data_IF_057504246058
#
_entry.id   IF_057504246058
#
_cell.length_a   1.000
_cell.length_b   1.000
_cell.length_c   1.000
_cell.angle_alpha   90.00
_cell.angle_beta   90.00
_cell.angle_gamma   90.00
#
_symmetry.space_group_name_H-M   'P 1'
#
loop_
_entity.id
_entity.type
_entity.pdbx_description
1 polymer ?
#
# COMPACT_ATOMS: atom_id res chain seq x y z
N UNK A 1 16.00 9.84 10.70
CA UNK A 1 15.22 9.46 9.48
C UNK A 1 16.23 9.06 8.16
N UNK A 2 16.07 7.89 8.02
CA UNK A 2 16.72 7.89 6.41
C UNK A 2 16.10 7.80 5.36
N UNK A 3 16.56 8.59 5.02
CA UNK A 3 15.91 8.69 3.36
C UNK A 3 16.09 7.63 2.11
N UNK A 4 15.27 6.61 2.11
CA UNK A 4 15.57 6.08 1.23
C UNK A 4 15.35 6.69 -0.30
N UNK A 5 16.42 6.69 -0.89
CA UNK A 5 16.72 6.75 -2.48
C UNK A 5 16.46 6.30 -3.16
N UNK A 6 15.28 5.59 -3.27
CA UNK A 6 14.51 4.75 -4.89
C UNK A 6 15.04 5.93 -5.63
N UNK A 7 15.27 4.90 -6.89
CA UNK A 7 15.15 5.58 -8.32
C UNK A 7 13.75 5.75 -8.73
N UNK A 8 13.41 7.15 -8.61
CA UNK A 8 12.28 7.79 -8.96
C UNK A 8 12.29 7.04 -10.75
N UNK A 9 13.02 7.27 -11.46
CA UNK A 9 13.25 6.79 -12.87
C UNK A 9 13.11 5.45 -13.32
N UNK A 10 12.53 4.81 -12.22
CA UNK A 10 12.14 3.14 -12.71
C UNK A 10 10.99 3.45 -12.73
N UNK A 11 10.80 3.40 -14.50
CA UNK A 11 9.50 3.78 -15.28
C UNK A 11 8.15 2.84 -14.97
N UNK A 12 8.71 1.57 -14.56
CA UNK A 12 8.22 0.22 -13.96
C UNK A 12 7.21 0.75 -13.16
N UNK A 13 7.71 1.24 -11.74
CA UNK A 13 7.11 1.02 -10.22
C UNK A 13 6.07 1.69 -10.24
N UNK A 14 4.95 1.26 -9.65
CA UNK A 14 3.48 1.63 -9.84
C UNK A 14 3.81 2.77 -8.34
N UNK A 15 4.23 1.58 -7.61
CA UNK A 15 4.36 2.67 -5.98
C UNK A 15 5.20 1.26 -5.02
N UNK A 16 5.71 1.87 -4.24
CA UNK A 16 6.42 1.69 -3.00
C UNK A 16 5.89 1.08 -1.87
N UNK A 17 5.85 0.26 -0.73
CA UNK A 17 5.13 0.26 0.56
C UNK A 17 6.04 -0.15 1.62
N UNK A 18 6.40 0.94 2.10
CA UNK A 18 7.66 0.48 3.32
C UNK A 18 6.99 0.16 4.58
N UNK A 19 7.34 -0.13 5.19
CA UNK A 19 6.81 -0.21 7.20
C UNK A 19 6.75 0.68 7.91
N UNK A 20 4.89 1.36 8.08
CA UNK A 20 5.24 2.41 8.99
C UNK A 20 5.60 2.59 10.33
N UNK A 21 6.40 3.85 10.67
CA UNK A 21 6.80 3.89 12.12
C UNK A 21 6.09 3.47 13.52
N UNK A 22 5.92 2.96 14.05
CA UNK A 22 5.04 2.81 15.28
C UNK A 22 3.73 1.60 15.21
N UNK A 23 3.09 1.86 15.37
CA UNK A 23 1.50 1.42 15.37
C UNK A 23 1.38 0.38 14.21
N UNK A 24 1.08 -0.51 13.85
CA UNK A 24 1.07 -1.34 12.61
C UNK A 24 2.28 -1.65 11.80
N UNK A 25 3.77 -1.68 12.67
CA UNK A 25 4.95 -1.72 11.89
C UNK A 25 4.73 -2.92 11.55
N UNK A 26 4.91 -3.96 12.84
CA UNK A 26 4.60 -5.49 12.88
C UNK A 26 4.07 -5.83 11.73
N UNK A 27 3.34 -5.72 11.51
CA UNK A 27 2.14 -6.42 10.73
C UNK A 27 2.75 -6.09 9.08
N UNK A 28 3.42 -5.38 9.14
CA UNK A 28 3.68 -4.27 7.56
C UNK A 28 5.06 -5.41 7.29
N UNK A 29 5.76 -5.35 8.79
CA UNK A 29 7.27 -5.78 8.31
C UNK A 29 7.14 -7.94 8.30
N UNK A 30 6.08 -7.97 8.72
CA UNK A 30 5.94 -9.75 8.24
C UNK A 30 5.35 -9.80 6.92
N UNK A 31 4.66 -8.75 6.23
CA UNK A 31 4.28 -8.78 4.85
C UNK A 31 5.32 -8.69 4.17
N UNK A 32 6.75 -7.90 4.44
CA UNK A 32 7.75 -7.49 4.43
C UNK A 32 8.79 -8.91 4.29
N UNK A 33 8.18 -9.83 4.97
CA UNK A 33 9.57 -11.28 5.18
C UNK A 33 8.51 -11.70 4.83
N UNK A 34 7.44 -12.45 3.91
CA UNK A 34 6.70 -13.17 3.50
C UNK A 34 7.24 -13.97 2.46
N UNK A 35 7.43 -14.96 2.52
CA UNK A 35 7.85 -15.16 1.19
C UNK A 35 7.05 -15.96 0.07
N UNK A 36 5.57 -15.70 0.48
CA UNK A 36 4.55 -15.66 -0.25
C UNK A 36 4.71 -14.24 -1.22
N UNK A 37 5.44 -13.08 -0.72
CA UNK A 37 5.36 -11.88 -1.37
C UNK A 37 6.12 -11.45 -2.36
N UNK A 38 7.31 -12.99 -2.32
CA UNK A 38 8.93 -13.00 -3.52
C UNK A 38 8.91 -12.04 -4.25
N UNK A 39 7.54 -12.04 -5.35
CA UNK A 39 7.11 -11.48 -6.66
C UNK A 39 7.26 -9.65 -6.27
N UNK A 40 7.12 -9.12 -5.03
CA UNK A 40 6.88 -7.61 -4.64
C UNK A 40 7.75 -7.52 -3.88
N UNK A 41 8.88 -8.14 -3.20
CA UNK A 41 9.82 -7.91 -2.47
C UNK A 41 11.42 -7.13 -3.36
N UNK A 42 11.39 -6.03 -2.91
CA UNK A 42 12.74 -5.42 -3.00
C UNK A 42 13.92 -4.68 -2.36
N UNK A 43 14.82 -5.20 -1.94
CA UNK A 43 15.85 -4.79 -1.07
C UNK A 43 16.09 -2.59 -1.16
N UNK A 44 15.84 -2.51 0.13
CA UNK A 44 16.40 -0.50 0.02
C UNK A 44 17.92 -0.54 -0.71
N UNK A 45 17.57 0.13 -1.65
CA UNK A 45 19.21 0.44 -2.11
C UNK A 45 20.30 0.88 -0.68
N UNK A 46 21.76 0.30 -1.11
CA UNK A 46 22.79 0.57 -0.57
C UNK A 46 23.26 -0.64 -0.06
N UNK A 47 22.75 -1.80 0.18
CA UNK A 47 23.25 -2.94 0.66
C UNK A 47 23.10 -4.26 -0.27
N UNK A 48 25.07 -4.03 -0.47
CA UNK A 48 25.72 -5.16 -0.56
C UNK A 48 26.19 -6.24 0.25
N UNK A 49 25.66 -7.44 0.12
CA UNK A 49 26.26 -8.31 0.81
C UNK A 49 27.15 -8.86 0.89
N UNK A 50 27.64 -9.08 1.99
CA UNK A 50 29.24 -9.30 2.51
C UNK A 50 29.27 -10.41 2.01
N UNK A 51 30.05 -10.84 1.22
CA UNK A 51 30.19 -12.06 0.80
C UNK A 51 30.41 -13.41 1.05
N UNK A 52 29.83 -14.61 1.28
CA UNK A 52 30.25 -15.66 1.96
C UNK A 52 31.62 -16.12 1.86
N UNK A 53 32.62 -15.55 2.51
CA UNK A 53 33.77 -15.94 3.14
C UNK A 53 33.69 -17.21 3.63
N UNK A 54 34.37 -18.43 3.09
CA UNK A 54 34.08 -19.68 3.81
C UNK A 54 34.67 -19.69 5.16
N UNK A 55 34.42 -20.39 6.76
CA UNK A 55 34.63 -20.41 7.66
C UNK A 55 36.01 -20.98 7.71
N UNK A 56 36.94 -21.00 7.70
CA UNK A 56 38.51 -21.08 8.15
C UNK A 56 38.72 -21.35 9.70
N UNK A 57 38.52 -22.52 10.09
CA UNK A 57 38.68 -22.68 11.35
C UNK A 57 40.17 -22.75 11.02
N UNK A 58 40.62 -21.54 12.47
CA UNK A 58 41.89 -21.83 13.36
C UNK A 58 42.00 -20.68 14.59
N UNK A 59 41.79 -21.50 15.57
CA UNK A 59 42.14 -21.01 16.68
C UNK A 59 43.54 -21.18 17.24
N UNK A 60 44.21 -20.39 17.87
CA UNK A 60 44.60 -20.64 19.51
C UNK A 60 44.34 -19.64 20.51
N UNK A 61 44.19 -19.97 21.13
CA UNK A 61 43.74 -19.79 23.41
C UNK A 61 45.11 -18.66 23.26
N UNK A 62 44.52 -17.79 24.18
CA UNK A 62 45.08 -17.30 25.38
C UNK A 62 44.05 -16.51 26.48
N UNK A 63 44.36 -16.53 27.53
CA UNK A 63 43.59 -16.42 28.68
C UNK A 63 44.36 -15.39 29.50
N UNK A 64 44.11 -13.53 29.95
CA UNK A 64 43.55 -13.49 30.82
C UNK A 64 43.25 -11.98 31.12
N UNK A 65 42.12 -11.97 31.83
CA UNK A 65 42.04 -10.76 33.09
C UNK A 65 41.85 -9.26 32.89
N UNK A 66 40.51 -9.03 33.14
CA UNK A 66 39.67 -8.54 33.58
C UNK A 66 40.05 -6.52 33.83
N UNK A 67 38.46 -6.35 32.82
CA UNK A 67 37.74 -5.10 33.87
C UNK A 67 36.93 -4.42 33.25
N UNK A 68 35.19 -4.20 33.39
CA UNK A 68 34.79 -2.88 32.99
C UNK A 68 33.61 -2.93 31.81
N UNK A 69 32.96 -3.40 31.09
CA UNK A 69 32.25 -3.06 30.41
C UNK A 69 30.65 -3.03 31.06
N UNK A 70 30.15 -1.85 30.96
CA UNK A 70 28.87 -1.88 30.23
C UNK A 70 28.91 -0.59 29.27
N UNK A 71 28.01 -0.76 28.29
CA UNK A 71 27.09 -1.47 27.67
C UNK A 71 27.22 -1.82 25.96
N UNK A 72 26.75 -2.88 25.97
CA UNK A 72 26.20 -2.87 24.32
C UNK A 72 25.54 -4.22 23.98
N UNK A 73 24.35 -3.56 24.18
CA UNK A 73 23.06 -4.21 23.45
C UNK A 73 23.35 -2.97 21.97
N UNK A 74 24.01 -3.51 21.34
CA UNK A 74 24.62 -3.64 20.15
C UNK A 74 22.67 -3.48 19.44
N UNK A 75 22.18 -2.55 19.07
CA UNK A 75 20.69 -2.56 18.28
C UNK A 75 21.37 -3.68 16.77
N UNK A 76 20.35 -4.71 16.80
CA UNK A 76 20.65 -5.40 16.16
C UNK A 76 20.92 -4.83 14.91
N UNK A 77 21.88 -5.32 14.63
CA UNK A 77 22.49 -4.53 13.11
C UNK A 77 21.58 -4.72 12.10
N UNK A 78 21.36 -3.37 11.43
CA UNK A 78 20.53 -3.17 10.11
C UNK A 78 19.53 -4.69 9.77
N UNK A 79 18.56 -4.84 10.26
CA UNK A 79 17.33 -5.37 9.46
C UNK A 79 16.97 -4.18 8.33
N UNK A 80 17.52 -5.58 7.72
CA UNK A 80 17.16 -4.83 6.30
C UNK A 80 16.20 -4.55 5.27
N UNK A 81 15.06 -3.45 5.19
CA UNK A 81 13.83 -2.97 5.05
C UNK A 81 13.76 -3.27 3.65
N UNK A 82 13.37 -4.49 3.79
CA UNK A 82 12.85 -4.69 2.49
C UNK A 82 11.37 -4.28 2.33
N UNK A 83 10.91 -3.88 0.93
CA UNK A 83 9.53 -2.89 0.83
C UNK A 83 8.77 -4.08 -0.11
N UNK A 84 7.33 -3.50 -0.08
CA UNK A 84 7.18 -3.79 -1.06
C UNK A 84 6.59 -3.67 -2.67
N UNK A 85 7.32 -3.24 -3.84
CA UNK A 85 7.67 -2.70 -5.15
C UNK A 85 6.19 -3.01 -6.05
N UNK A 86 5.00 -2.69 -6.47
CA UNK A 86 4.38 -3.03 -7.24
C UNK A 86 4.43 -2.39 -8.45
N UNK A 87 4.58 -3.01 -9.51
CA UNK A 87 5.25 -2.73 -10.70
C UNK A 87 3.88 -2.88 -11.79
N UNK A 88 4.11 -2.32 -13.38
CA UNK A 88 3.15 -2.47 -14.28
C UNK A 88 3.61 -3.89 -14.72
N UNK A 89 5.03 -4.07 -15.17
CA UNK A 89 5.19 -5.52 -15.59
C UNK A 89 4.70 -6.55 -14.77
N UNK A 90 4.59 -6.41 -13.45
CA UNK A 90 3.57 -7.58 -12.46
C UNK A 90 2.32 -8.13 -12.89
N UNK A 91 1.38 -7.40 -14.05
CA UNK A 91 0.56 -7.35 -14.06
C UNK A 91 -0.71 -7.60 -12.81
N UNK A 92 -1.67 -7.58 -13.08
CA UNK A 92 -2.79 -7.89 -11.87
C UNK A 92 -3.72 -9.06 -12.50
N UNK A 93 -3.91 -10.32 -11.78
CA UNK A 93 -4.76 -11.62 -11.72
C UNK A 93 -6.03 -10.94 -12.19
N UNK A 94 -6.72 -9.97 -11.76
CA UNK A 94 -7.82 -9.35 -11.92
C UNK A 94 -8.02 -8.17 -12.81
N UNK A 95 -9.32 -7.75 -12.95
CA UNK A 95 -9.49 -6.06 -13.81
C UNK A 95 -9.50 -5.23 -12.56
N UNK A 96 -10.21 -6.03 -11.50
CA UNK A 96 -9.77 -5.14 -10.16
C UNK A 96 -8.55 -4.50 -9.51
N UNK A 97 -7.11 -4.98 -9.88
CA UNK A 97 -6.27 -4.74 -9.81
C UNK A 97 -5.29 -5.82 -8.79
N UNK A 98 -3.93 -5.05 -8.07
CA UNK A 98 -3.60 -6.32 -7.18
C UNK A 98 -3.95 -6.52 -5.86
N UNK A 99 -4.50 -7.23 -5.53
CA UNK A 99 -5.31 -7.42 -4.44
C UNK A 99 -4.74 -7.67 -3.28
N UNK A 100 -4.87 -7.21 -1.83
CA UNK A 100 -4.00 -7.66 -0.62
C UNK A 100 -5.05 -7.81 0.17
N UNK A 101 -4.90 -8.81 1.32
CA UNK A 101 -5.47 -9.27 2.19
C UNK A 101 -5.03 -10.69 2.87
N UNK A 102 -5.74 -11.23 3.54
CA UNK A 102 -5.28 -12.10 4.48
C UNK A 102 -5.28 -13.94 3.76
N UNK A 103 -5.89 -13.94 2.88
CA UNK A 103 -5.94 -15.26 2.01
C UNK A 103 -5.07 -15.27 0.75
N UNK A 104 -4.40 -16.22 0.85
CA UNK A 104 -3.72 -16.78 -0.61
C UNK A 104 -4.36 -17.42 -1.56
N UNK A 105 -5.47 -17.76 -1.33
CA UNK A 105 -6.55 -18.41 -2.73
C UNK A 105 -7.03 -16.78 -3.39
N UNK A 106 -7.56 -15.88 -2.41
CA UNK A 106 -8.19 -14.54 -3.20
C UNK A 106 -7.27 -13.42 -3.02
N UNK A 107 -6.24 -13.61 -2.79
CA UNK A 107 -4.71 -11.82 -2.50
C UNK A 107 -3.46 -12.44 -3.70
N UNK A 108 -3.33 -11.42 -4.15
CA UNK A 108 -2.14 -11.14 -4.97
C UNK A 108 -0.91 -10.82 -3.67
N UNK A 109 -1.08 -10.07 -2.82
CA UNK A 109 -0.21 -9.62 -2.21
C UNK A 109 -0.60 -10.23 -0.59
N UNK A 110 -0.08 -10.94 0.26
CA UNK A 110 -0.66 -11.61 1.41
C UNK A 110 -0.56 -10.52 2.50
N UNK A 111 -1.31 -10.19 3.24
CA UNK A 111 -1.42 -9.52 4.53
C UNK A 111 -1.01 -10.57 5.69
N UNK A 112 -0.67 -10.44 7.29
CA UNK A 112 -0.88 -11.25 8.07
C UNK A 112 -2.08 -11.51 8.70
N UNK A 113 -2.54 -12.31 9.24
CA UNK A 113 -3.51 -13.10 9.43
C UNK A 113 -4.18 -11.93 10.74
N UNK A 114 -4.88 -10.85 11.02
CA UNK A 114 -5.22 -10.23 11.89
C UNK A 114 -6.44 -10.14 11.58
N UNK A 115 -7.61 -10.01 13.06
CA UNK A 115 -9.01 -10.23 13.06
C UNK A 115 -9.65 -9.00 12.26
N UNK A 116 -9.08 -8.00 11.56
CA UNK A 116 -9.50 -6.43 11.14
C UNK A 116 -8.69 -6.76 10.01
N UNK A 117 -8.35 -7.82 9.21
CA UNK A 117 -8.00 -7.85 8.34
C UNK A 117 -8.75 -8.94 6.97
N UNK A 118 -9.82 -8.75 6.64
CA UNK A 118 -10.61 -9.64 5.46
C UNK A 118 -9.27 -10.24 4.48
N UNK A 119 -9.94 -11.31 3.86
CA UNK A 119 -9.29 -12.05 2.99
C UNK A 119 -8.91 -11.58 1.80
N UNK A 120 -9.97 -10.68 1.24
CA UNK A 120 -9.88 -9.44 0.13
C UNK A 120 -9.96 -8.02 0.73
N UNK A 121 -8.98 -7.30 1.03
CA UNK A 121 -8.91 -6.10 1.97
C UNK A 121 -9.32 -5.00 1.15
N UNK A 122 -8.09 -4.93 -0.01
CA UNK A 122 -7.35 -3.31 -0.93
C UNK A 122 -7.27 -4.45 -2.07
N UNK A 123 -7.66 -3.64 -2.84
CA UNK A 123 -7.08 -3.38 -4.39
C UNK A 123 -6.12 -2.10 -4.53
N UNK A 124 -4.95 -2.38 -5.02
CA UNK A 124 -3.89 -1.66 -5.73
C UNK A 124 -4.39 -1.00 -7.17
N UNK A 125 -4.63 0.05 -7.81
CA UNK A 125 -5.07 0.13 -8.96
C UNK A 125 -5.35 1.34 -9.31
N UNK A 126 -5.73 2.33 -10.34
CA UNK A 126 -6.14 3.33 -10.69
C UNK A 126 -8.05 4.03 -10.81
N UNK A 127 -7.45 5.70 -10.39
CA UNK A 127 -8.79 6.03 -10.51
C UNK A 127 -9.38 6.38 -11.84
N UNK A 128 -10.43 7.35 -12.39
CA UNK A 128 -10.50 7.78 -13.61
C UNK A 128 -9.65 8.81 -14.75
N UNK A 129 -8.48 8.99 -13.29
CA UNK A 129 -7.56 10.60 -14.23
C UNK A 129 -6.43 9.45 -14.38
N UNK A 130 -6.16 7.96 -14.02
CA UNK A 130 -5.10 6.86 -14.03
C UNK A 130 -4.26 7.35 -12.79
N UNK A 131 -4.35 8.04 -11.77
CA UNK A 131 -3.61 8.23 -10.33
C UNK A 131 -3.98 6.90 -9.29
N UNK A 132 -2.83 6.54 -8.77
CA UNK A 132 -2.65 5.52 -8.16
C UNK A 132 -3.74 5.42 -7.04
N UNK A 133 -4.72 4.49 -6.58
CA UNK A 133 -6.09 4.50 -5.64
C UNK A 133 -4.88 3.55 -4.98
N UNK A 134 -5.68 3.11 -3.54
CA UNK A 134 -6.22 2.39 -3.02
C UNK A 134 -7.71 1.80 -2.38
N UNK A 135 -8.02 0.79 -3.16
CA UNK A 135 -9.88 0.83 -2.86
C UNK A 135 -9.82 -0.14 -2.07
N UNK A 136 -10.85 -0.06 -0.88
CA UNK A 136 -11.35 -0.83 0.36
C UNK A 136 -12.07 -1.50 -0.54
N UNK A 137 -12.16 -2.90 -0.25
CA UNK A 137 -12.74 -3.89 -0.98
C UNK A 137 -14.35 -4.60 -0.42
N UNK A 138 -15.13 -3.30 0.12
CA UNK A 138 -15.94 -3.37 1.48
C UNK A 138 -16.03 -4.30 1.95
N UNK A 139 -14.49 -3.80 3.05
CA UNK A 139 -14.65 -4.21 4.22
C UNK A 139 -15.37 -4.17 5.33
N UNK A 140 -15.26 -4.57 6.53
CA UNK A 140 -16.16 -4.73 7.98
C UNK A 140 -15.37 -3.54 8.60
N UNK A 141 -13.94 -3.52 8.52
CA UNK A 141 -12.76 -2.92 9.30
C UNK A 141 -12.44 -1.38 8.53
N UNK A 142 -12.87 -1.74 7.52
CA UNK A 142 -12.91 -0.17 6.09
C UNK A 142 -11.09 0.19 6.09
N UNK A 143 -10.61 0.59 5.47
CA UNK A 143 -9.47 1.13 5.24
C UNK A 143 -9.53 2.51 5.51
N UNK A 144 -8.28 2.96 5.33
CA UNK A 144 -7.92 4.95 5.60
C UNK A 144 -6.68 5.38 5.11
N UNK A 145 -6.54 6.32 4.67
CA UNK A 145 -4.80 6.54 4.04
C UNK A 145 -5.06 7.87 5.07
N UNK A 146 -4.13 8.51 5.61
CA UNK A 146 -3.63 9.52 6.36
C UNK A 146 -2.05 10.10 5.52
N UNK A 147 -2.86 11.77 5.38
CA UNK A 147 -2.25 12.57 4.60
C UNK A 147 -2.07 13.41 5.98
N UNK A 148 -0.39 13.92 5.99
CA UNK A 148 0.26 15.01 6.80
C UNK A 148 -0.13 14.79 8.67
N UNK A 149 -0.54 13.45 8.93
CA UNK A 149 -0.58 13.44 10.38
C UNK A 149 -2.46 13.31 10.74
N UNK A 150 -3.74 13.33 9.64
CA UNK A 150 -5.02 13.43 9.83
C UNK A 150 -5.17 12.48 10.86
N UNK A 151 -6.41 12.28 11.47
CA UNK A 151 -7.00 11.16 12.18
C UNK A 151 -8.29 11.00 11.81
N UNK A 152 -8.47 10.79 10.79
CA UNK A 152 -9.97 10.46 9.84
C UNK A 152 -10.26 8.92 10.26
N UNK A 153 -11.14 8.44 10.50
CA UNK A 153 -11.65 6.98 10.37
C UNK A 153 -11.59 5.86 9.74
N UNK A 154 -11.17 4.70 9.68
CA UNK A 154 -11.29 3.72 8.47
C UNK A 154 -12.90 3.66 7.81
N UNK A 155 -12.78 3.86 6.49
CA UNK A 155 -14.24 4.18 6.05
C UNK A 155 -13.90 2.82 4.71
N UNK A 156 -15.28 1.74 4.63
CA UNK A 156 -15.61 0.80 3.62
C UNK A 156 -15.87 1.57 2.07
N UNK A 157 -15.11 0.15 1.59
CA UNK A 157 -15.93 0.58 -0.10
C UNK A 157 -15.60 2.03 -0.46
N UNK A 158 -14.61 2.51 -0.19
CA UNK A 158 -13.65 4.16 -0.62
C UNK A 158 -12.52 3.74 -1.32
N UNK A 159 -12.09 4.72 -2.37
CA UNK A 159 -10.99 5.00 -3.11
C UNK A 159 -10.21 6.46 -2.71
N UNK A 160 -9.41 5.49 -2.20
CA UNK A 160 -8.40 6.54 -1.59
C UNK A 160 -7.16 6.89 -2.63
N UNK A 161 -6.70 8.02 -2.72
CA UNK A 161 -5.50 8.70 -3.33
C UNK A 161 -4.64 7.77 -2.83
N UNK A 162 -3.37 7.71 -3.46
CA UNK A 162 -1.96 7.49 -3.12
C UNK A 162 -1.18 8.53 -3.15
N UNK A 163 -1.42 9.13 -3.62
CA UNK A 163 -0.74 10.63 -3.88
C UNK A 163 -0.99 11.38 -2.90
N UNK A 164 -0.31 12.00 -2.13
CA UNK A 164 -0.97 13.02 -1.78
C UNK A 164 -1.17 14.08 -1.86
N UNK A 165 -1.59 15.12 -1.05
CA UNK A 165 -2.08 16.29 -2.00
C UNK A 165 -0.98 17.46 -1.85
N UNK A 166 -1.03 18.65 -2.47
CA UNK A 166 -0.09 19.29 -2.26
C UNK A 166 0.17 19.87 -1.33
N UNK A 167 -0.26 20.18 -0.51
CA UNK A 167 -0.51 21.09 1.11
C UNK A 167 0.14 20.16 2.07
N UNK A 168 0.39 18.66 1.55
CA UNK A 168 1.07 17.42 2.81
C UNK A 168 2.58 17.55 2.04
N UNK A 169 2.61 18.63 1.11
CA UNK A 169 4.10 18.69 0.72
C UNK A 169 4.71 17.24 0.50
N UNK A 170 5.97 16.77 0.58
CA UNK A 170 6.99 15.79 0.65
C UNK A 170 6.72 14.57 1.94
N UNK A 171 5.65 14.90 2.35
CA UNK A 171 5.09 13.87 3.55
C UNK A 171 4.99 12.86 2.93
N UNK A 172 4.86 11.49 2.76
CA UNK A 172 4.47 10.29 2.31
C UNK A 172 3.24 9.84 2.57
N UNK A 173 2.14 9.45 2.33
CA UNK A 173 0.54 8.96 2.75
C UNK A 173 1.44 7.67 3.63
N UNK A 174 0.24 7.58 4.62
CA UNK A 174 0.09 6.52 5.57
C UNK A 174 -0.90 5.74 4.96
N UNK A 175 -0.66 4.32 4.02
CA UNK A 175 -1.60 3.45 4.24
C UNK A 175 -2.09 2.60 5.57
N UNK A 176 -3.37 2.91 6.17
CA UNK A 176 -3.61 2.26 7.27
C UNK A 176 -4.80 1.16 7.21
N UNK A 177 -4.07 -0.18 7.12
CA UNK A 177 -5.13 -0.79 7.02
C UNK A 177 -5.65 -1.70 7.73
N UNK A 178 -5.15 -1.76 9.04
CA UNK A 178 -5.67 -2.54 10.68
C UNK A 178 -4.63 -1.57 11.59
N UNK A 179 -4.93 -2.04 12.22
CA UNK A 179 -4.36 -1.44 13.68
C UNK A 179 -2.97 -2.40 13.92
N UNK A 180 -2.69 -3.32 13.39
CA UNK A 180 -1.59 -4.04 13.48
C UNK A 180 -0.69 -3.96 11.92
N UNK A 181 -1.31 -3.40 10.57
CA UNK A 181 -1.04 -3.05 8.98
C UNK A 181 -0.75 -1.96 8.96
N UNK A 182 0.28 -1.00 8.75
CA UNK A 182 0.10 -0.18 8.47
C UNK A 182 1.32 0.53 7.33
N UNK A 183 1.62 0.71 6.07
CA UNK A 183 2.85 0.85 5.16
C UNK A 183 2.69 2.60 4.89
N UNK A 184 4.18 3.34 4.78
CA UNK A 184 4.57 3.91 4.13
C UNK A 184 4.22 3.83 2.87
N UNK A 185 3.22 4.95 1.83
CA UNK A 185 3.35 5.11 0.58
C UNK A 185 4.46 5.76 -0.33
N UNK A 186 5.26 5.41 -0.93
CA UNK A 186 5.94 6.29 -2.40
C UNK A 186 5.24 5.86 -3.42
N UNK A 187 4.55 7.05 -3.98
CA UNK A 187 4.52 6.75 -6.08
C UNK A 187 5.49 7.64 -6.04
N UNK A 188 6.24 7.33 -7.48
CA UNK A 188 7.43 8.18 -7.92
C UNK A 188 6.61 9.58 -8.75
N UNK A 189 7.02 10.10 -8.60
CA UNK A 189 6.88 11.31 -9.29
C UNK A 189 6.78 11.49 -10.84
N UNK A 190 5.74 11.70 -11.49
CA UNK A 190 5.36 11.77 -12.89
C UNK A 190 4.23 12.42 -13.40
N UNK A 191 4.01 12.55 -14.81
CA UNK A 191 3.04 12.87 -15.26
C UNK A 191 1.71 12.05 -15.88
N UNK A 192 0.78 11.80 -14.90
CA UNK A 192 -0.22 10.52 -15.08
C UNK A 192 -1.07 11.01 -16.40
N UNK A 193 -1.23 11.83 -17.20
CA UNK A 193 -1.57 11.64 -18.16
C UNK A 193 -0.88 11.70 -19.35
N UNK A 194 0.03 11.37 -19.24
CA UNK A 194 1.07 11.01 -20.66
C UNK A 194 0.96 10.00 -21.53
N UNK A 195 0.70 9.91 -22.41
CA UNK A 195 0.78 8.47 -23.22
C UNK A 195 1.42 7.45 -23.04
N UNK A 196 2.67 7.73 -22.91
CA UNK A 196 3.22 6.09 -22.10
C UNK A 196 2.78 5.80 -20.91
N UNK A 197 2.22 6.39 -20.01
CA UNK A 197 1.92 6.23 -18.96
C UNK A 197 0.52 5.48 -18.84
N UNK A 198 -0.62 6.18 -19.67
CA UNK A 198 -1.97 5.80 -19.82
C UNK A 198 -1.99 4.37 -20.33
N UNK A 199 -0.58 4.21 -21.64
CA UNK A 199 -0.30 2.65 -22.46
C UNK A 199 -0.32 1.63 -21.38
N UNK A 200 0.60 1.96 -20.02
CA UNK A 200 0.74 1.30 -19.11
C UNK A 200 -0.15 0.78 -17.85
N UNK A 201 -1.25 1.63 -17.71
CA UNK A 201 -2.05 1.83 -16.86
C UNK A 201 -3.34 1.24 -17.25
N UNK A 202 -3.98 1.07 -18.70
CA UNK A 202 -4.73 0.44 -19.61
C UNK A 202 -4.23 -0.97 -19.85
N UNK A 203 -2.44 -1.51 -20.17
CA UNK A 203 -2.03 -3.13 -20.18
C UNK A 203 -2.89 -3.39 -18.72
N UNK A 204 -1.84 -2.56 -17.65
CA UNK A 204 -2.47 -3.30 -16.26
C UNK A 204 -3.59 -3.23 -16.09
N UNK A 205 -4.50 -2.62 -16.29
CA UNK A 205 -6.34 -2.91 -15.90
C UNK A 205 -6.59 -3.94 -16.94
N UNK A 206 -6.26 -4.13 -18.27
CA UNK A 206 -6.68 -5.51 -18.57
C UNK A 206 -6.14 -6.95 -17.81
N UNK A 207 -5.75 -7.37 -16.97
CA UNK A 207 -5.25 -8.30 -15.95
C UNK A 207 -4.39 -9.29 -16.99
N UNK A 208 -4.38 -10.54 -16.36
CA UNK A 208 -4.72 -11.24 -17.01
C UNK A 208 -5.95 -12.29 -16.88
N UNK A 209 -6.62 -12.34 -18.53
CA UNK A 209 -8.16 -13.11 -18.86
C UNK A 209 -7.96 -14.36 -18.26
N UNK A 210 -8.32 -14.82 -16.94
CA UNK A 210 -9.00 -15.94 -16.29
C UNK A 210 -9.86 -15.78 -16.56
N UNK A 211 -10.80 -16.64 -17.35
CA UNK A 211 -12.53 -16.73 -16.82
C UNK A 211 -13.11 -16.91 -15.60
N UNK A 212 -12.31 -17.82 -14.83
CA UNK A 212 -13.53 -18.27 -13.34
C UNK A 212 -13.02 -16.61 -12.43
N UNK A 213 -11.97 -16.20 -13.07
CA UNK A 213 -11.73 -14.79 -11.85
C UNK A 213 -12.45 -13.73 -12.14
N UNK A 214 -12.66 -13.52 -13.62
CA UNK A 214 -14.28 -12.59 -13.84
C UNK A 214 -15.45 -13.30 -13.41
N UNK A 215 -15.86 -14.08 -12.97
CA UNK A 215 -16.87 -14.20 -12.31
C UNK A 215 -17.34 -13.63 -11.02
N UNK A 216 -16.25 -13.69 -10.23
CA UNK A 216 -15.82 -13.36 -9.24
C UNK A 216 -15.89 -11.65 -9.27
N UNK A 217 -15.41 -10.84 -10.19
CA UNK A 217 -15.60 -9.56 -10.24
C UNK A 217 -17.02 -9.46 -10.83
N UNK A 218 -17.70 -10.12 -11.34
CA UNK A 218 -19.56 -10.10 -11.44
C UNK A 218 -20.13 -9.86 -10.60
N UNK A 219 -19.90 -11.18 -9.33
CA UNK A 219 -20.53 -11.30 -8.13
C UNK A 219 -20.31 -10.27 -7.13
N UNK A 220 -19.32 -9.12 -7.04
CA UNK A 220 -19.37 -7.73 -6.70
C UNK A 220 -20.47 -6.57 -7.34
N UNK A 221 -20.75 -6.81 -8.24
CA UNK A 221 -22.18 -6.58 -8.88
C UNK A 221 -23.42 -7.11 -8.97
N UNK A 222 -23.47 -8.24 -8.33
CA UNK A 222 -24.74 -8.87 -8.01
C UNK A 222 -25.26 -9.70 -7.19
N UNK A 223 -25.48 -8.85 -6.23
CA UNK A 223 -26.61 -8.95 -4.89
C UNK A 223 -27.48 -7.96 -4.66
N UNK A 224 -28.27 -7.34 -5.50
CA UNK A 224 -28.93 -6.93 -5.77
C UNK A 224 -30.25 -7.37 -6.56
N UNK A 225 -31.51 -8.15 -5.57
CA UNK A 225 -32.29 -9.43 -6.40
C UNK A 225 -32.72 -9.12 -7.55
N UNK A 226 -33.03 -10.04 -8.69
CA UNK A 226 -33.32 -9.50 -10.03
C UNK A 226 -35.31 -9.35 -9.64
N UNK A 227 -35.27 -8.07 -9.80
CA UNK A 227 -36.94 -7.52 -10.15
C UNK A 227 -36.87 -7.30 -11.49
N UNK A 228 -38.40 -7.80 -12.09
CA UNK A 228 -38.83 -7.83 -13.66
C UNK A 228 -38.70 -6.17 -14.28
N UNK A 229 -38.11 -6.04 -15.52
CA UNK A 229 -38.05 -4.93 -15.72
C UNK A 229 -39.69 -3.94 -16.20
N UNK A 230 -39.65 -2.93 -16.30
CA UNK A 230 -40.74 -2.04 -17.10
C UNK A 230 -39.82 -0.49 -16.89
N UNK A 231 -39.68 -0.53 -18.51
CA UNK A 231 -40.30 1.39 -18.50
C UNK A 231 -39.06 2.67 -18.06
N UNK A 232 -38.35 2.70 -19.29
CA UNK A 232 -37.65 4.23 -19.33
C UNK A 232 -37.54 5.15 -17.81
N UNK A 233 -36.25 5.19 -17.29
CA UNK A 233 -35.68 6.25 -17.35
C UNK A 233 -34.12 6.42 -16.22
N UNK A 234 -33.22 6.91 -16.91
CA UNK A 234 -32.07 7.45 -15.89
C UNK A 234 -31.06 6.70 -15.56
N UNK A 235 -29.52 7.06 -16.01
CA UNK A 235 -28.53 6.15 -15.18
C UNK A 235 -28.10 6.21 -13.86
N UNK A 236 -28.42 4.84 -13.35
CA UNK A 236 -28.24 4.88 -11.48
C UNK A 236 -26.98 6.15 -11.12
N UNK A 237 -27.35 7.37 -11.31
CA UNK A 237 -26.07 7.98 -10.23
C UNK A 237 -27.51 8.47 -8.86
N UNK A 238 -26.97 7.32 -7.84
CA UNK A 238 -27.95 7.55 -6.83
C UNK A 238 -27.75 6.61 -6.08
N UNK A 239 -25.84 7.14 -5.42
CA UNK A 239 -26.03 6.90 -3.75
C UNK A 239 -24.38 6.46 -3.75
N UNK A 240 -23.54 7.01 -4.31
CA UNK A 240 -22.16 7.53 -3.73
C UNK A 240 -21.84 8.63 -2.62
N UNK A 241 -21.34 8.60 -2.32
CA UNK A 241 -21.52 8.97 -0.43
C UNK A 241 -20.76 10.69 -0.74
N UNK A 242 -21.52 10.75 0.06
CA UNK A 242 -21.07 12.49 -0.13
C UNK A 242 -19.59 13.16 0.03
N UNK A 243 -18.67 12.63 0.46
CA UNK A 243 -17.13 12.19 0.46
C UNK A 243 -16.53 12.27 -1.13
N UNK A 244 -17.44 11.67 -2.26
CA UNK A 244 -16.71 11.92 -3.54
C UNK A 244 -15.99 13.28 -3.56
N UNK A 245 -14.56 13.48 -3.01
CA UNK A 245 -13.59 14.49 -3.92
C UNK A 245 -12.88 15.32 -2.12
N UNK A 246 -13.25 15.06 -1.22
CA UNK A 246 -12.51 15.34 -0.10
C UNK A 246 -11.56 14.39 1.29
N UNK A 247 -10.13 14.34 -0.01
CA UNK A 247 -9.12 13.51 1.14
C UNK A 247 -8.49 13.78 1.95
N UNK A 248 -8.45 15.28 2.13
CA UNK A 248 -7.60 15.33 3.43
C UNK A 248 -8.60 16.85 3.44
N UNK A 249 -8.82 17.40 4.77
CA UNK A 249 -8.47 18.41 5.32
C UNK A 249 -8.02 19.01 6.84
N UNK A 250 -7.99 20.65 6.13
CA UNK A 250 -6.47 21.17 6.95
C UNK A 250 -7.22 22.21 7.65
N UNK A 251 -7.13 22.79 8.83
CA UNK A 251 -7.03 24.06 9.02
C UNK A 251 -6.07 25.03 8.78
N UNK A 252 -6.48 25.89 7.38
CA UNK A 252 -5.66 27.14 6.80
C UNK A 252 -5.29 27.98 8.45
N UNK A 253 -6.33 28.43 8.75
CA UNK A 253 -6.45 29.41 9.90
C UNK A 253 -7.66 29.97 10.96
N UNK A 254 -8.18 30.26 12.02
CA UNK A 254 -8.97 30.91 12.42
C UNK A 254 -9.13 31.78 12.68
N UNK A 255 -10.17 32.81 12.56
CA UNK A 255 -10.30 33.97 12.99
C UNK A 255 -11.95 34.05 14.14
N UNK A 256 -12.06 35.12 14.46
CA UNK A 256 -13.28 35.45 14.94
C UNK A 256 -14.41 35.37 15.34
N UNK A 257 -14.71 34.85 13.38
CA UNK A 257 -15.93 34.72 12.84
C UNK A 257 -15.95 33.92 11.66
N UNK A 258 -14.96 32.55 12.30
CA UNK A 258 -14.65 31.67 11.17
C UNK A 258 -13.53 31.03 11.12
N UNK A 259 -13.90 29.74 10.68
CA UNK A 259 -12.34 29.11 10.31
C UNK A 259 -12.05 28.55 8.53
N UNK A 260 -11.13 28.77 8.31
CA UNK A 260 -10.58 28.73 6.58
C UNK A 260 -10.30 26.98 6.46
N UNK A 261 -10.52 26.37 6.00
CA UNK A 261 -10.32 24.77 5.83
C UNK A 261 -10.43 24.72 4.36
N UNK A 262 -9.16 24.13 4.42
CA UNK A 262 -8.56 22.86 3.35
C UNK A 262 -9.39 22.05 2.58
N UNK A 263 -10.31 21.26 1.75
CA UNK A 263 -10.61 20.39 1.47
C UNK A 263 -10.08 19.60 0.16
#
# INVERSE_FOLDING_TARGET
MHNFDFDDNDDDVILTLMPADGHGYWGALLATRSAANERFLRRAPGQSIPGRHGVSHNVPDDRSEREKTEPLVKPIASDSARCLVLRFSQGCKTNAGIIAGSSPEHADLLLPVFTDVSKKHIAFTFDRMNVPIARDLQTTAGTRVIYDGETRDRVSGFDWSLVGPSIAGDKLPILDISDEVKFKVKVPKRDFSSPDYVEKVNRFRQGSTDPAELLDSVKIRTEGGTQVQTGQQSPLDGQRSKLEGVFHTKELGKGSFGVVEYF
#
